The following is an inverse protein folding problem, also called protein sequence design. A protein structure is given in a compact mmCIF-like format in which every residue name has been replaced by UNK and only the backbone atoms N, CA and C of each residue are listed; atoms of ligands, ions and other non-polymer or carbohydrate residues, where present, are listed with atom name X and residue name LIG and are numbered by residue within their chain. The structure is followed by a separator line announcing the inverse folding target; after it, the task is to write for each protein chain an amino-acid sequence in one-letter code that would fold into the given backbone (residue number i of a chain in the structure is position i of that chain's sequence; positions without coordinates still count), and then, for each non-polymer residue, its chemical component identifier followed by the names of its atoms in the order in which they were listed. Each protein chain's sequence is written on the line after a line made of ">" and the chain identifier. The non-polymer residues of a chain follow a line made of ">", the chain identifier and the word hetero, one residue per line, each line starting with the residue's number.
data_IF_492992843212
#
_entry.id   IF_492992843212
#
_cell.length_a   1.000
_cell.length_b   1.000
_cell.length_c   1.000
_cell.angle_alpha   90.00
_cell.angle_beta   90.00
_cell.angle_gamma   90.00
#
_symmetry.space_group_name_H-M   'P 1'
#
loop_
_entity.id
_entity.type
_entity.pdbx_description
1 polymer ?
#
# COMPACT_ATOMS: atom_id res chain seq x y z
N UNK A 1 -18.24 7.93 11.47
CA UNK A 1 -17.00 7.09 11.27
C UNK A 1 -16.06 7.36 11.04
N UNK A 2 -14.84 7.47 11.60
CA UNK A 2 -13.73 7.46 11.70
C UNK A 2 -13.10 6.53 10.56
N UNK A 3 -12.75 7.57 9.32
CA UNK A 3 -11.51 6.59 8.60
C UNK A 3 -10.37 7.07 8.83
N UNK A 4 -9.77 5.48 8.55
CA UNK A 4 -8.46 5.68 9.12
C UNK A 4 -7.28 4.80 7.39
N UNK A 5 -6.55 5.61 6.93
CA UNK A 5 -5.21 5.05 5.96
C UNK A 5 -4.61 4.30 6.86
N UNK A 6 -3.86 3.07 6.42
CA UNK A 6 -2.58 2.24 6.60
C UNK A 6 -1.93 1.86 6.00
N UNK A 7 -0.37 2.69 5.82
CA UNK A 7 0.49 2.64 4.67
C UNK A 7 1.59 1.17 5.34
N UNK A 8 1.77 0.65 4.53
CA UNK A 8 3.06 -0.74 5.05
C UNK A 8 3.68 -0.79 3.92
N UNK A 9 5.43 -0.75 4.18
CA UNK A 9 6.38 -0.35 3.47
C UNK A 9 6.56 -1.86 2.83
N UNK A 10 7.82 -1.93 2.06
CA UNK A 10 8.00 -2.99 1.42
C UNK A 10 8.87 -4.21 2.57
N UNK A 11 9.58 -3.26 3.18
CA UNK A 11 10.70 -4.04 4.73
C UNK A 11 9.62 -5.13 5.21
N UNK A 12 8.12 -4.54 5.56
CA UNK A 12 7.52 -4.82 6.34
C UNK A 12 6.85 -6.19 5.50
N UNK A 13 6.45 -6.18 4.84
CA UNK A 13 5.88 -7.55 3.73
C UNK A 13 6.33 -8.25 2.84
N UNK A 14 7.63 -7.58 2.89
CA UNK A 14 8.72 -9.01 2.53
C UNK A 14 10.13 -9.67 3.50
N UNK A 15 10.40 -10.60 3.11
CA UNK A 15 11.56 -11.14 4.25
C UNK A 15 12.26 -11.97 3.36
N UNK A 16 13.86 -11.25 3.36
CA UNK A 16 14.86 -11.73 2.02
C UNK A 16 13.99 -11.82 0.57
N UNK A 17 13.71 -12.48 -0.58
CA UNK A 17 12.99 -12.08 -1.31
C UNK A 17 11.94 -12.79 -1.64
N UNK A 18 11.04 -13.12 -0.27
CA UNK A 18 9.44 -13.73 -0.02
C UNK A 18 9.19 -12.71 0.03
N UNK A 19 7.59 -12.84 0.19
CA UNK A 19 6.37 -12.25 0.74
C UNK A 19 6.29 -12.20 2.70
N UNK A 20 6.73 -11.81 3.36
CA UNK A 20 6.37 -12.15 4.15
C UNK A 20 5.04 -12.09 5.19
N UNK A 21 4.84 -13.88 4.88
CA UNK A 21 3.25 -14.46 4.38
C UNK A 21 2.80 -13.70 6.82
N UNK A 22 3.72 -14.21 7.14
CA UNK A 22 3.03 -14.25 8.83
C UNK A 22 2.66 -12.51 9.13
N UNK A 23 3.76 -12.05 8.58
CA UNK A 23 3.41 -10.29 9.39
C UNK A 23 2.52 -9.87 8.38
N UNK A 24 1.97 -10.34 6.83
CA UNK A 24 0.99 -9.67 6.16
C UNK A 24 -0.57 -10.64 7.27
N UNK A 25 -0.79 -11.90 7.57
CA UNK A 25 -1.53 -12.08 8.66
C UNK A 25 -1.47 -11.28 9.53
N UNK A 26 -0.49 -10.97 10.29
CA UNK A 26 -0.87 -9.98 11.24
C UNK A 26 -1.12 -8.91 11.09
N UNK A 27 -1.13 -8.03 9.65
CA UNK A 27 -1.57 -6.85 9.00
C UNK A 27 -3.38 -7.30 8.98
N UNK A 28 -3.38 -8.66 8.50
CA UNK A 28 -4.94 -8.75 8.14
C UNK A 28 -5.67 -8.51 9.50
N UNK A 29 -5.31 -9.41 10.73
CA UNK A 29 -5.87 -9.74 11.86
C UNK A 29 -5.82 -7.98 12.33
N UNK A 30 -5.14 -7.46 12.02
CA UNK A 30 -5.13 -5.80 12.80
C UNK A 30 -6.20 -5.30 12.09
N UNK A 31 -6.30 -5.00 11.24
CA UNK A 31 -7.03 -4.34 10.24
C UNK A 31 -8.64 -5.09 10.45
N UNK A 32 -9.07 -6.31 10.51
CA UNK A 32 -10.04 -7.23 10.27
C UNK A 32 -10.79 -6.85 12.02
N UNK A 33 -9.93 -6.30 12.80
CA UNK A 33 -10.49 -5.98 14.18
C UNK A 33 -10.74 -4.61 14.14
N UNK A 34 -9.99 -3.57 13.40
CA UNK A 34 -10.69 -2.17 13.38
C UNK A 34 -11.48 -2.18 12.65
N UNK A 35 -11.91 -2.84 11.29
CA UNK A 35 -13.00 -2.84 10.78
C UNK A 35 -14.15 -3.26 11.53
N UNK A 36 -14.13 -4.58 11.64
CA UNK A 36 -15.38 -5.33 12.40
C UNK A 36 -15.75 -4.98 13.95
N UNK A 37 -14.69 -4.63 14.90
CA UNK A 37 -14.67 -4.66 16.14
C UNK A 37 -15.20 -3.12 16.65
N UNK A 38 -14.27 -1.85 15.84
CA UNK A 38 -14.54 -1.00 15.86
C UNK A 38 -15.17 0.08 14.75
N UNK A 39 -15.65 -0.38 13.91
CA UNK A 39 -16.92 0.06 12.44
C UNK A 39 -15.84 1.07 12.38
N UNK A 40 -14.34 1.08 12.17
CA UNK A 40 -13.55 2.00 11.28
C UNK A 40 -13.98 1.45 9.65
N UNK A 41 -13.84 2.89 8.98
CA UNK A 41 -13.18 3.05 7.34
C UNK A 41 -11.73 2.19 7.21
N UNK A 42 -11.57 1.45 6.66
CA UNK A 42 -9.91 1.47 7.05
C UNK A 42 -9.65 1.47 5.43
N UNK A 43 -8.82 1.84 4.70
CA UNK A 43 -7.95 2.13 3.55
C UNK A 43 -6.45 1.82 3.55
N UNK A 44 -6.13 0.51 2.71
CA UNK A 44 -4.86 0.53 2.97
C UNK A 44 -4.05 0.52 1.87
N UNK A 45 -3.15 1.08 1.93
CA UNK A 45 -1.96 1.30 1.43
C UNK A 45 -0.66 0.32 1.18
N UNK A 46 -0.38 -0.30 0.39
CA UNK A 46 0.25 -1.28 0.02
C UNK A 46 1.53 -1.11 -0.59
N UNK A 47 2.68 -1.53 -0.29
CA UNK A 47 4.21 -1.66 -1.11
C UNK A 47 3.84 -3.23 -1.47
N UNK A 48 5.53 -3.46 -2.14
CA UNK A 48 5.03 -5.24 -2.02
C UNK A 48 5.69 -5.72 -3.69
N UNK A 49 4.49 -4.93 -4.46
CA UNK A 49 4.47 -5.29 -6.13
C UNK A 49 5.86 -6.15 -6.24
N UNK A 50 6.78 -5.25 -6.75
CA UNK A 50 8.04 -5.57 -7.27
C UNK A 50 8.85 -7.02 -6.27
N UNK A 51 8.18 -7.14 -4.87
CA UNK A 51 8.94 -8.07 -4.31
C UNK A 51 8.31 -9.61 -4.32
N UNK A 52 6.78 -9.36 -4.91
CA UNK A 52 6.24 -10.46 -4.98
C UNK A 52 6.63 -10.63 -6.32
N UNK A 53 6.59 -9.91 -7.50
CA UNK A 53 6.94 -10.19 -8.51
C UNK A 53 8.47 -11.01 -8.97
N UNK A 54 9.64 -10.35 -7.86
CA UNK A 54 10.87 -11.11 -7.73
C UNK A 54 11.11 -12.79 -7.11
N UNK A 55 9.59 -13.12 -6.83
CA UNK A 55 9.83 -14.34 -6.57
C UNK A 55 9.52 -15.06 -7.74
N UNK A 56 8.78 -14.76 -8.67
CA UNK A 56 8.46 -15.63 -9.74
C UNK A 56 9.57 -15.46 -10.80
N UNK A 57 10.28 -14.28 -10.92
CA UNK A 57 11.51 -14.46 -11.73
C UNK A 57 12.40 -12.92 -11.35
N UNK A 58 13.33 -13.55 -11.61
CA UNK A 58 14.50 -12.99 -11.19
C UNK A 58 15.34 -11.89 -11.92
N UNK A 59 14.97 -10.93 -11.80
CA UNK A 59 15.66 -9.73 -12.61
C UNK A 59 16.51 -8.79 -11.89
N UNK A 60 17.80 -7.74 -12.41
CA UNK A 60 18.39 -6.82 -11.94
C UNK A 60 16.83 -5.95 -11.47
N UNK A 61 16.75 -5.72 -10.23
CA UNK A 61 15.78 -4.34 -9.38
C UNK A 61 16.22 -3.16 -9.56
N UNK A 62 17.37 -2.37 -10.44
CA UNK A 62 18.09 -1.28 -10.45
C UNK A 62 18.23 -0.44 -12.06
N UNK A 63 17.44 -2.06 -12.92
CA UNK A 63 16.72 -0.87 -14.24
C UNK A 63 15.49 -1.02 -13.80
N UNK A 64 14.99 0.21 -14.46
CA UNK A 64 13.03 0.73 -14.23
C UNK A 64 12.52 -0.18 -14.79
N UNK A 65 12.99 -0.64 -16.07
CA UNK A 65 11.82 -1.82 -16.70
C UNK A 65 12.08 -3.23 -16.28
N UNK A 66 12.85 -2.89 -15.49
CA UNK A 66 12.42 -4.66 -14.82
C UNK A 66 11.87 -4.42 -13.37
N UNK A 67 12.02 -3.30 -12.89
CA UNK A 67 11.03 -2.99 -11.62
C UNK A 67 9.69 -2.70 -12.07
N UNK A 68 9.28 -2.28 -12.90
CA UNK A 68 7.61 -2.14 -13.56
C UNK A 68 7.43 -3.18 -14.18
N UNK A 69 8.10 -4.61 -14.78
CA UNK A 69 8.12 -5.99 -15.52
C UNK A 69 7.69 -6.59 -14.03
N UNK A 70 8.37 -6.51 -13.33
CA UNK A 70 8.41 -7.23 -11.35
C UNK A 70 7.09 -6.70 -10.77
N UNK A 71 6.43 -6.20 -11.03
CA UNK A 71 5.30 -4.88 -10.31
C UNK A 71 4.38 -5.37 -10.83
N UNK A 72 4.10 -5.92 -12.63
CA UNK A 72 3.37 -6.00 -13.27
C UNK A 72 2.96 -7.77 -12.75
N UNK A 73 4.22 -8.48 -12.66
CA UNK A 73 3.82 -10.04 -12.18
C UNK A 73 3.31 -9.91 -10.84
N UNK A 74 3.91 -9.02 -9.98
CA UNK A 74 3.66 -9.32 -8.69
C UNK A 74 2.60 -8.49 -7.83
N UNK A 75 2.14 -7.53 -8.61
CA UNK A 75 1.05 -6.52 -8.43
C UNK A 75 -0.29 -8.10 -8.24
N UNK A 76 -0.92 -8.84 -9.39
CA UNK A 76 -1.86 -9.66 -9.03
C UNK A 76 -1.63 -10.58 -7.82
N UNK A 77 -0.13 -11.23 -8.27
CA UNK A 77 0.33 -11.84 -6.82
C UNK A 77 -0.26 -11.25 -5.09
N UNK A 78 0.44 -10.36 -5.23
CA UNK A 78 -0.06 -9.29 -3.93
C UNK A 78 -0.92 -9.55 -3.58
N UNK A 79 -2.09 -9.10 -4.69
CA UNK A 79 -3.77 -8.83 -4.54
C UNK A 79 -4.43 -10.15 -4.21
N UNK A 80 -4.01 -11.06 -4.66
CA UNK A 80 -4.35 -13.13 -4.40
C UNK A 80 -4.33 -13.18 -2.83
N UNK A 81 -3.10 -12.51 -2.74
CA UNK A 81 -2.36 -13.30 -1.35
C UNK A 81 -3.52 -12.09 -0.27
N UNK A 82 -3.69 -10.61 -0.45
CA UNK A 82 -4.34 -10.44 -0.14
C UNK A 82 -5.69 -10.87 0.68
N UNK A 83 -6.79 -10.95 -0.62
CA UNK A 83 -7.89 -11.57 -1.47
C UNK A 83 -8.24 -12.54 -0.39
N UNK A 84 -7.01 -13.50 -0.28
CA UNK A 84 -7.00 -15.35 0.37
C UNK A 84 -7.06 -14.77 1.94
N UNK A 85 -6.21 -14.14 2.24
CA UNK A 85 -6.06 -13.73 3.77
C UNK A 85 -7.82 -13.21 4.34
N UNK A 86 -8.03 -12.03 3.85
CA UNK A 86 -9.60 -11.23 4.20
C UNK A 86 -10.73 -12.22 4.10
N UNK A 87 -10.15 -12.92 3.38
CA UNK A 87 -11.53 -14.06 2.68
C UNK A 87 -11.58 -14.82 4.06
N UNK A 88 -10.55 -15.13 4.86
CA UNK A 88 -10.90 -15.78 6.56
C UNK A 88 -11.72 -15.08 7.84
N UNK A 89 -11.79 -13.87 6.99
CA UNK A 89 -12.95 -12.49 7.93
C UNK A 89 -14.02 -12.42 7.32
N UNK A 90 -14.30 -13.01 6.26
CA UNK A 90 -15.89 -12.84 5.48
C UNK A 90 -15.49 -11.26 4.99
N UNK A 91 -14.34 -10.77 4.57
CA UNK A 91 -13.82 -9.33 4.07
C UNK A 91 -13.48 -9.40 2.62
N UNK A 92 -14.72 -8.81 1.85
CA UNK A 92 -14.11 -8.17 0.44
C UNK A 92 -13.04 -7.04 0.22
N UNK A 93 -12.37 -7.19 -0.96
CA UNK A 93 -11.25 -6.38 -0.79
C UNK A 93 -11.12 -5.64 -2.24
N UNK A 94 -10.88 -4.88 -2.77
CA UNK A 94 -10.88 -3.95 -3.58
C UNK A 94 -9.36 -3.23 -4.01
N UNK A 95 -8.87 -3.67 -5.52
CA UNK A 95 -7.52 -3.20 -5.67
C UNK A 95 -8.08 -1.40 -6.85
N UNK A 96 -7.13 -0.61 -5.89
CA UNK A 96 -6.92 0.67 -6.72
C UNK A 96 -5.61 1.13 -6.92
N UNK A 97 -5.33 1.59 -8.05
CA UNK A 97 -3.90 1.87 -8.56
C UNK A 97 -4.07 3.08 -9.14
N UNK A 98 -2.74 4.10 -8.49
CA UNK A 98 -2.78 5.53 -8.75
C UNK A 98 -1.30 5.51 -9.12
N UNK A 99 -1.36 6.97 -10.42
CA UNK A 99 0.19 7.51 -10.20
C UNK A 99 -0.09 9.27 -9.81
N UNK A 100 0.75 10.06 -9.66
CA UNK A 100 0.80 11.46 -9.32
C UNK A 100 -0.48 12.33 -10.00
N UNK A 101 -0.32 12.16 -10.88
CA UNK A 101 -0.70 12.80 -12.04
C UNK A 101 -2.50 12.15 -11.75
N UNK A 102 -2.85 11.46 -11.26
CA UNK A 102 -4.05 11.17 -10.98
C UNK A 102 -4.83 11.98 -10.29
N UNK A 103 -4.04 12.56 -8.97
CA UNK A 103 -4.16 13.68 -8.10
C UNK A 103 -4.35 15.12 -8.95
N UNK A 104 -4.02 15.40 -10.07
CA UNK A 104 -3.73 16.56 -10.53
C UNK A 104 -4.74 16.78 -11.23
N UNK A 105 -5.51 15.88 -11.67
CA UNK A 105 -6.50 15.61 -12.67
C UNK A 105 -7.91 15.75 -12.06
N UNK A 106 -8.67 16.76 -12.12
CA UNK A 106 -9.86 17.01 -11.52
C UNK A 106 -11.06 15.74 -12.20
N UNK A 107 -11.08 15.06 -13.01
CA UNK A 107 -12.20 14.44 -13.27
C UNK A 107 -11.60 12.95 -12.98
N UNK A 108 -10.18 12.79 -12.78
CA UNK A 108 -9.31 11.31 -12.12
C UNK A 108 -9.78 11.75 -11.12
N UNK A 109 -9.63 12.31 -10.30
CA UNK A 109 -9.33 12.59 -8.60
C UNK A 109 -11.22 12.31 -8.35
N UNK A 110 -12.05 12.91 -8.89
CA UNK A 110 -13.24 13.09 -9.14
C UNK A 110 -14.21 11.39 -8.79
N UNK A 111 -13.39 10.56 -9.80
CA UNK A 111 -14.30 9.61 -10.23
C UNK A 111 -13.70 8.64 -9.19
N UNK A 112 -12.36 8.31 -8.93
CA UNK A 112 -11.56 7.47 -7.84
C UNK A 112 -12.26 7.77 -6.47
N UNK A 113 -12.67 9.18 -6.37
CA UNK A 113 -13.38 9.50 -5.13
C UNK A 113 -14.75 8.85 -4.82
N UNK A 114 -15.50 9.02 -6.18
CA UNK A 114 -16.58 8.20 -6.59
C UNK A 114 -16.83 6.43 -6.22
N UNK A 115 -15.68 6.33 -6.62
CA UNK A 115 -15.35 4.57 -6.55
C UNK A 115 -15.16 4.71 -4.79
N UNK A 116 -14.21 4.98 -4.03
CA UNK A 116 -13.81 4.99 -2.77
C UNK A 116 -14.94 5.30 -2.49
N UNK A 117 -15.76 6.07 -1.58
CA UNK A 117 -16.82 6.06 -1.26
C UNK A 117 -17.75 5.13 -1.44
N UNK A 118 -18.33 4.24 -2.79
CA UNK A 118 -19.23 3.28 -3.17
C UNK A 118 -18.15 1.96 -2.19
N UNK A 119 -17.18 1.60 -2.15
CA UNK A 119 -16.63 0.59 -1.32
C UNK A 119 -16.23 0.92 0.24
N UNK A 120 -16.41 1.78 0.74
CA UNK A 120 -16.35 2.04 1.65
C UNK A 120 -17.72 1.73 2.58
N UNK A 121 -18.83 2.79 1.43
CA UNK A 121 -20.23 2.23 2.06
C UNK A 121 -20.74 0.71 2.18
N UNK A 122 -19.85 0.04 1.48
CA UNK A 122 -20.56 -1.52 1.19
C UNK A 122 -19.62 -2.38 1.46
N UNK A 123 -18.81 -1.67 2.94
CA UNK A 123 -17.72 -2.37 3.91
C UNK A 123 -16.52 -3.15 3.50
N UNK A 124 -16.21 -2.84 1.98
CA UNK A 124 -15.27 -3.06 1.06
C UNK A 124 -13.65 -2.69 1.70
N UNK A 125 -12.69 -3.21 1.64
CA UNK A 125 -11.53 -2.43 2.07
C UNK A 125 -10.89 -2.44 0.84
N UNK A 126 -10.53 -1.20 0.13
CA UNK A 126 -9.59 -0.47 -0.41
C UNK A 126 -8.23 -1.18 -0.11
N UNK A 127 -7.19 -2.11 -1.23
CA UNK A 127 -6.36 -2.11 -0.92
C UNK A 127 -5.72 -0.81 -2.17
N UNK A 128 -4.57 -0.14 -2.24
CA UNK A 128 -4.06 1.04 -3.10
C UNK A 128 -2.44 0.69 -3.28
N UNK A 129 -2.07 0.94 -4.49
CA UNK A 129 -0.43 1.00 -4.49
C UNK A 129 -0.67 1.76 -5.60
N UNK A 130 0.42 2.33 -6.40
CA UNK A 130 1.12 2.32 -7.24
C UNK A 130 0.92 2.01 -8.33
N UNK A 131 0.36 2.63 -9.46
CA UNK A 131 0.91 2.18 -10.76
C UNK A 131 2.16 1.66 -11.29
N UNK A 132 3.16 1.57 -10.95
CA UNK A 132 4.29 0.78 -10.91
C UNK A 132 4.70 0.86 -12.67
N UNK A 133 3.72 0.35 -13.76
CA UNK A 133 3.81 -0.27 -14.91
C UNK A 133 4.07 1.42 -15.43
N UNK A 134 3.20 2.31 -15.01
CA UNK A 134 3.37 3.47 -15.96
C UNK A 134 3.77 5.02 -14.96
N UNK A 135 4.07 3.58 -13.89
CA UNK A 135 4.89 5.71 -12.99
C UNK A 135 6.41 5.80 -13.76
N UNK A 136 6.42 6.82 -13.27
CA UNK A 136 7.60 7.83 -13.45
C UNK A 136 9.22 7.25 -12.61
N UNK A 137 10.32 7.07 -12.84
CA UNK A 137 11.48 7.11 -12.14
C UNK A 137 11.27 7.86 -11.09
N UNK A 138 11.01 9.29 -10.88
CA UNK A 138 11.33 9.51 -9.31
C UNK A 138 9.72 9.47 -8.25
N UNK A 139 9.48 8.67 -8.22
CA UNK A 139 7.82 8.11 -7.88
C UNK A 139 8.08 6.89 -7.18
N UNK A 140 8.83 5.69 -8.03
CA UNK A 140 8.74 4.42 -7.73
C UNK A 140 9.09 3.98 -6.70
N UNK A 141 8.50 3.48 -5.52
CA UNK A 141 9.25 2.91 -3.85
C UNK A 141 8.66 3.45 -3.01
N UNK A 142 8.42 4.92 -2.99
CA UNK A 142 7.69 6.02 -1.86
C UNK A 142 6.31 5.45 -1.67
N UNK A 143 5.73 5.04 -1.53
CA UNK A 143 4.54 5.13 -0.81
C UNK A 143 3.68 5.57 0.34
N UNK A 144 4.72 6.21 0.79
CA UNK A 144 4.13 7.38 2.03
C UNK A 144 3.84 8.71 1.93
N UNK A 145 4.06 9.00 0.40
CA UNK A 145 3.81 10.67 -0.36
C UNK A 145 2.48 9.98 -1.12
N UNK A 146 2.68 8.86 -1.44
CA UNK A 146 1.11 7.99 -2.12
C UNK A 146 0.17 8.08 -0.76
N UNK A 147 0.54 7.75 0.43
CA UNK A 147 -0.81 7.35 1.15
C UNK A 147 -0.92 9.06 2.15
N UNK A 148 0.09 10.00 1.63
CA UNK A 148 -0.59 11.30 2.44
C UNK A 148 -1.73 11.99 1.71
N UNK A 149 -0.94 11.94 -0.16
CA UNK A 149 -2.25 12.09 -0.61
C UNK A 149 -3.69 11.58 -0.57
N UNK A 150 -3.29 9.87 -0.55
CA UNK A 150 -4.79 9.19 -0.33
C UNK A 150 -5.26 9.61 0.90
N UNK A 151 -4.81 10.09 1.98
CA UNK A 151 -5.60 10.68 3.46
C UNK A 151 -6.04 12.11 2.99
N UNK A 152 -5.56 13.02 2.52
CA UNK A 152 -5.72 14.07 2.76
C UNK A 152 -7.25 14.14 1.18
N UNK A 153 -6.71 13.58 0.02
CA UNK A 153 -7.94 13.57 -0.94
C UNK A 153 -9.25 12.81 -0.58
N UNK A 154 -9.35 11.52 0.43
CA UNK A 154 -10.15 10.79 0.85
C UNK A 154 -11.01 11.20 2.32
N UNK A 155 -10.22 12.11 2.45
CA UNK A 155 -10.88 12.84 4.03
C UNK A 155 -10.66 11.76 5.11
N UNK A 156 -9.77 11.19 5.33
CA UNK A 156 -9.20 10.22 6.54
C UNK A 156 -8.40 11.02 7.38
N UNK A 157 -8.85 10.79 8.91
CA UNK A 157 -9.14 11.35 10.28
C UNK A 157 -7.86 11.09 10.92
N UNK A 158 -7.04 9.81 10.00
CA UNK A 158 -5.61 9.38 10.21
C UNK A 158 -5.05 8.73 9.70
N UNK A 159 -3.56 8.97 9.68
CA UNK A 159 -2.51 7.73 8.48
C UNK A 159 -1.75 7.59 9.78
N UNK A 160 -1.29 6.25 9.84
CA UNK A 160 -0.73 5.17 10.09
C UNK A 160 0.41 4.40 9.12
N UNK A 161 1.66 5.06 9.41
CA UNK A 161 2.76 4.31 8.77
C UNK A 161 3.29 2.93 9.00
N UNK A 162 3.30 2.28 8.82
CA UNK A 162 4.03 0.84 9.32
C UNK A 162 5.46 0.73 8.90
N UNK A 163 6.01 0.91 9.46
CA UNK A 163 7.87 1.29 8.70
C UNK A 163 8.88 0.11 9.62
N UNK A 164 10.02 -0.24 9.29
CA UNK A 164 11.22 -0.83 10.02
C UNK A 164 12.03 0.20 10.44
N UNK A 165 11.75 1.75 10.77
CA UNK A 165 12.35 2.90 11.56
C UNK A 165 11.38 2.77 12.60
N UNK A 166 11.84 3.44 13.32
CA UNK A 166 11.48 3.49 14.99
C UNK A 166 11.11 5.12 15.22
N UNK A 167 11.00 5.88 14.17
CA UNK A 167 11.14 7.37 14.77
C UNK A 167 10.61 7.81 13.03
N UNK A 168 10.38 9.35 13.29
CA UNK A 168 10.88 10.58 11.81
C UNK A 168 12.31 11.47 12.35
N UNK A 169 12.96 10.55 11.03
CA UNK A 169 14.39 11.35 11.35
C UNK A 169 14.98 12.35 10.41
N UNK A 170 15.75 13.10 10.64
CA UNK A 170 15.63 14.67 9.48
C UNK A 170 16.49 13.82 8.87
N UNK A 171 17.45 12.99 8.22
CA UNK A 171 18.27 12.09 7.35
C UNK A 171 17.92 10.48 7.31
N UNK A 172 18.21 9.51 6.77
CA UNK A 172 18.44 8.07 6.87
C UNK A 172 19.05 7.56 8.13
N UNK A 173 18.59 6.96 9.30
CA UNK A 173 19.56 6.51 10.17
C UNK A 173 20.50 5.45 10.07
N UNK A 174 20.04 4.35 8.89
CA UNK A 174 20.64 3.48 8.79
C UNK A 174 22.17 3.90 7.53
N UNK A 175 22.26 5.11 7.64
CA UNK A 175 23.01 5.76 6.09
C UNK A 175 24.00 6.62 7.28
N UNK A 176 23.45 7.19 8.31
CA UNK A 176 23.88 8.81 8.59
C UNK A 176 23.73 8.45 10.50
N UNK A 177 25.12 8.19 11.03
CA UNK A 177 25.08 7.78 12.61
C UNK A 177 24.62 9.09 13.56
N UNK A 178 24.46 9.91 12.85
CA UNK A 178 24.09 11.11 13.40
C UNK A 178 22.88 11.48 13.40
N UNK A 179 21.82 11.12 12.49
CA UNK A 179 20.52 11.35 11.74
C UNK A 179 19.92 11.40 13.25
N UNK A 180 18.94 12.05 13.56
CA UNK A 180 17.77 12.88 14.94
C UNK A 180 17.08 12.60 14.82
N UNK A 181 15.62 12.19 15.39
CA UNK A 181 14.13 12.43 15.92
C UNK A 181 14.05 13.88 15.92
#
# INVERSE_FOLDING_TARGET
>A
MKRLVIKVGTAVLTQGEELALQRMKNLVNLISTLKNDKNLEVILVSSGAVGAGYTELKLDKTVLANKQTLAAIGQPKLMKTYQEMFQEFGITVAQMLFIADDFDSRKRSKNAKNVMEILLQNKVIPIINENDVIATEELIGDNDQLAAYITHYFKADMLVILTDIDGYYDKNPREFSDAKI
#
